data_IF_851360532455
#
_entry.id   IF_851360532455
#
_cell.length_a   1.000
_cell.length_b   1.000
_cell.length_c   1.000
_cell.angle_alpha   90.00
_cell.angle_beta   90.00
_cell.angle_gamma   90.00
#
_symmetry.space_group_name_H-M   'P 1'
#
loop_
_entity.id
_entity.type
_entity.pdbx_description
1 polymer ?
#
# COMPACT_ATOMS: atom_id res chain seq x y z
N UNK A 1 -46.50 16.58 14.33
CA UNK A 1 -45.40 17.19 15.40
C UNK A 1 -45.41 16.16 16.69
N UNK A 2 -44.45 15.72 16.60
CA UNK A 2 -43.76 14.43 17.34
C UNK A 2 -41.92 14.86 18.03
N UNK A 3 -42.26 15.46 19.35
CA UNK A 3 -40.81 15.63 19.38
C UNK A 3 -39.90 14.51 19.81
N UNK A 4 -39.01 15.18 19.42
CA UNK A 4 -37.50 13.85 19.59
C UNK A 4 -37.01 14.61 21.03
N UNK A 5 -36.88 13.86 21.77
CA UNK A 5 -35.53 14.25 23.04
C UNK A 5 -34.51 14.09 22.79
N UNK A 6 -33.67 14.84 22.79
CA UNK A 6 -32.55 15.09 22.61
C UNK A 6 -31.79 14.53 24.61
N UNK A 7 -31.28 13.91 24.45
CA UNK A 7 -30.52 13.30 25.63
C UNK A 7 -29.53 13.68 25.29
N UNK A 8 -29.04 14.67 26.67
CA UNK A 8 -27.62 14.61 26.23
C UNK A 8 -26.48 13.90 27.41
N UNK A 9 -25.63 13.02 26.38
CA UNK A 9 -24.37 12.36 26.72
C UNK A 9 -23.60 13.48 27.30
N UNK A 10 -23.31 12.79 28.30
CA UNK A 10 -22.00 13.36 29.29
C UNK A 10 -20.76 13.78 28.85
N UNK A 11 -19.84 15.01 28.88
CA UNK A 11 -19.18 15.10 28.71
C UNK A 11 -18.11 14.61 29.64
N UNK A 12 -17.32 13.00 29.50
CA UNK A 12 -16.42 12.55 30.58
C UNK A 12 -15.31 13.83 30.33
N UNK A 13 -14.94 14.97 31.08
CA UNK A 13 -13.69 15.22 31.08
C UNK A 13 -12.11 14.18 31.55
N UNK A 14 -11.32 14.15 30.66
CA UNK A 14 -9.97 13.22 31.22
C UNK A 14 -9.09 14.58 31.38
N UNK A 15 -8.73 14.00 32.17
CA UNK A 15 -7.95 15.41 33.35
C UNK A 15 -6.45 14.86 32.44
N UNK A 16 -5.71 15.99 32.14
CA UNK A 16 -4.50 15.97 31.69
C UNK A 16 -3.46 15.68 32.38
N UNK A 17 -2.81 14.86 32.63
CA UNK A 17 -1.27 14.54 34.03
C UNK A 17 -0.07 15.53 33.37
N UNK A 18 -0.23 16.86 33.28
CA UNK A 18 1.50 17.73 33.01
C UNK A 18 2.02 16.95 33.75
N UNK A 19 3.23 16.38 33.78
CA UNK A 19 4.38 15.88 34.77
C UNK A 19 5.23 15.18 33.99
N UNK A 20 6.13 15.95 33.52
CA UNK A 20 7.41 15.51 32.19
C UNK A 20 8.65 16.59 31.67
N UNK A 21 9.03 17.33 31.76
CA UNK A 21 9.96 18.28 31.54
C UNK A 21 11.21 17.90 32.08
N UNK A 22 11.75 17.07 30.66
CA UNK A 22 13.17 16.24 30.86
C UNK A 22 13.99 17.07 29.48
N UNK A 23 14.82 18.33 30.61
CA UNK A 23 15.74 19.13 29.45
C UNK A 23 16.88 18.35 29.41
N UNK A 24 17.55 17.88 28.36
CA UNK A 24 18.55 17.78 27.59
C UNK A 24 19.37 18.45 26.72
N UNK A 25 20.13 19.24 27.36
CA UNK A 25 21.00 20.01 26.31
C UNK A 25 22.62 19.85 26.14
N UNK A 26 22.69 19.65 24.49
CA UNK A 26 23.92 19.01 24.11
C UNK A 26 23.76 17.90 23.51
N UNK A 27 24.00 18.31 21.71
CA UNK A 27 25.79 18.49 21.12
C UNK A 27 25.60 18.56 19.80
N UNK A 28 26.33 19.58 19.31
CA UNK A 28 26.51 19.72 17.40
C UNK A 28 26.78 18.98 16.58
N UNK A 29 26.32 19.35 15.23
CA UNK A 29 26.83 18.18 14.12
C UNK A 29 28.19 18.14 13.81
N UNK A 30 28.71 16.37 12.95
CA UNK A 30 29.64 16.30 12.24
C UNK A 30 29.63 16.93 10.71
N UNK A 31 30.27 17.78 10.68
CA UNK A 31 30.53 18.25 9.43
C UNK A 31 31.26 17.27 8.17
N UNK A 32 31.26 17.03 7.59
CA UNK A 32 32.32 15.87 6.61
C UNK A 32 31.78 16.40 5.43
N UNK A 33 32.26 17.89 4.51
CA UNK A 33 32.44 17.71 3.15
C UNK A 33 32.79 16.67 2.30
N UNK A 34 32.00 16.28 1.64
CA UNK A 34 33.06 15.53 0.43
C UNK A 34 32.20 16.02 -1.42
N UNK A 35 33.37 16.95 -1.58
CA UNK A 35 33.70 16.98 -2.79
C UNK A 35 34.23 16.21 -3.84
N UNK A 36 33.15 15.42 -4.63
CA UNK A 36 33.30 14.84 -5.61
C UNK A 36 32.70 15.47 -6.82
N UNK A 37 33.81 15.70 -7.25
CA UNK A 37 33.98 16.19 -8.95
C UNK A 37 33.97 14.94 -10.18
N UNK A 38 32.81 14.62 -10.51
CA UNK A 38 32.85 14.07 -11.59
C UNK A 38 32.04 14.46 -13.07
N UNK A 39 33.36 14.26 -14.14
CA UNK A 39 33.16 15.10 -15.43
C UNK A 39 32.67 13.35 -16.10
N UNK A 40 31.84 13.98 -16.78
CA UNK A 40 31.67 12.76 -18.42
C UNK A 40 30.12 11.71 -18.62
N UNK A 41 29.28 11.53 -19.36
CA UNK A 41 29.42 12.19 -21.04
C UNK A 41 28.26 11.73 -21.15
N UNK A 42 27.29 13.11 -21.95
CA UNK A 42 26.40 12.63 -23.13
C UNK A 42 27.23 12.13 -24.16
N UNK A 43 26.82 11.68 -25.52
CA UNK A 43 25.14 11.84 -25.80
C UNK A 43 24.95 10.09 -26.21
N UNK A 44 23.48 9.84 -26.86
CA UNK A 44 22.85 9.45 -27.72
C UNK A 44 21.55 9.16 -27.95
N UNK A 45 21.46 9.89 -29.00
CA UNK A 45 19.90 9.85 -29.45
C UNK A 45 19.59 9.05 -30.48
N UNK A 46 18.43 7.89 -30.23
CA UNK A 46 18.07 6.81 -31.21
C UNK A 46 16.34 7.18 -31.39
N UNK A 47 16.35 7.77 -32.35
CA UNK A 47 14.76 8.17 -32.86
C UNK A 47 14.28 6.19 -33.69
N UNK A 48 13.49 5.66 -32.61
CA UNK A 48 12.91 4.66 -33.84
C UNK A 48 11.88 4.57 -33.46
N UNK A 49 11.36 5.12 -34.96
CA UNK A 49 9.48 4.99 -35.96
C UNK A 49 9.26 3.93 -36.20
N UNK A 50 8.30 3.25 -35.41
CA UNK A 50 7.87 1.87 -35.83
C UNK A 50 6.15 2.13 -36.03
N UNK A 51 5.95 2.18 -37.67
CA UNK A 51 4.47 1.98 -37.97
C UNK A 51 4.38 0.85 -38.19
N UNK A 52 3.39 0.31 -38.07
CA UNK A 52 2.88 -1.31 -38.41
C UNK A 52 1.94 -2.25 -37.56
N UNK A 53 0.83 -2.98 -37.53
CA UNK A 53 0.02 -3.17 -38.18
C UNK A 53 -1.50 -3.16 -37.69
N UNK A 54 -2.50 -2.74 -38.14
CA UNK A 54 -3.79 -3.51 -37.46
C UNK A 54 -4.37 -4.50 -38.62
N UNK A 55 -4.30 -5.28 -37.27
CA UNK A 55 -4.89 -6.79 -37.53
C UNK A 55 -6.13 -7.37 -36.57
N UNK A 56 -7.32 -6.96 -37.42
CA UNK A 56 -8.73 -7.31 -37.02
C UNK A 56 -8.59 -8.57 -36.85
N UNK A 57 -8.70 -9.39 -35.98
CA UNK A 57 -8.98 -11.43 -35.95
C UNK A 57 -10.50 -11.42 -35.24
N UNK A 58 -11.09 -11.15 -35.81
CA UNK A 58 -12.54 -12.14 -35.78
C UNK A 58 -12.51 -13.50 -35.58
N UNK A 59 -12.20 -13.73 -34.22
CA UNK A 59 -12.06 -15.18 -33.32
C UNK A 59 -13.07 -15.88 -32.19
N UNK A 60 -13.79 -16.29 -32.81
CA UNK A 60 -15.12 -17.41 -32.86
C UNK A 60 -14.70 -18.04 -31.29
N UNK A 61 -15.46 -17.76 -30.59
CA UNK A 61 -15.60 -18.37 -28.93
C UNK A 61 -15.86 -19.45 -29.60
N UNK A 62 -14.62 -20.84 -29.05
CA UNK A 62 -14.77 -22.20 -28.57
C UNK A 62 -14.46 -22.66 -26.99
N UNK A 63 -15.13 -22.92 -26.29
CA UNK A 63 -15.18 -23.31 -25.54
C UNK A 63 -14.29 -24.28 -25.15
N UNK A 64 -12.74 -23.95 -24.68
CA UNK A 64 -11.88 -25.15 -24.59
C UNK A 64 -11.63 -25.33 -22.94
N UNK A 65 -11.89 -26.13 -22.54
CA UNK A 65 -11.01 -26.84 -21.11
C UNK A 65 -9.82 -26.92 -21.36
N UNK A 66 -8.52 -26.14 -20.82
CA UNK A 66 -7.60 -26.13 -20.87
C UNK A 66 -6.91 -26.87 -19.55
N UNK A 67 -6.25 -28.07 -19.71
CA UNK A 67 -5.73 -28.61 -18.59
C UNK A 67 -4.41 -28.77 -18.71
N UNK A 68 -3.64 -27.98 -18.01
CA UNK A 68 -1.93 -28.04 -18.37
C UNK A 68 -1.35 -27.44 -19.07
N UNK A 69 -0.63 -25.86 -18.88
CA UNK A 69 0.08 -25.00 -19.74
C UNK A 69 1.49 -24.50 -18.60
N UNK A 70 1.92 -25.44 -18.36
CA UNK A 70 3.31 -25.37 -17.70
C UNK A 70 4.40 -23.87 -18.01
N UNK A 71 3.85 -22.93 -18.53
CA UNK A 71 4.91 -21.56 -19.04
C UNK A 71 3.70 -21.12 -18.81
N UNK A 72 4.27 -20.50 -17.37
CA UNK A 72 3.63 -19.17 -16.60
C UNK A 72 3.24 -18.23 -17.26
N UNK A 73 1.86 -18.28 -17.56
CA UNK A 73 1.95 -16.94 -18.57
C UNK A 73 1.97 -16.04 -17.60
N UNK A 74 1.92 -14.31 -18.19
CA UNK A 74 1.93 -13.12 -17.14
C UNK A 74 0.66 -13.17 -16.72
N UNK A 75 0.69 -12.89 -15.44
CA UNK A 75 -0.76 -12.77 -15.18
C UNK A 75 -1.50 -11.53 -15.64
N UNK A 76 -2.77 -11.39 -15.88
CA UNK A 76 -3.49 -10.61 -16.79
C UNK A 76 -3.58 -9.23 -15.44
N UNK A 77 -3.61 -8.13 -16.10
CA UNK A 77 -4.43 -7.08 -14.96
C UNK A 77 -5.02 -7.71 -14.14
N UNK A 78 -5.54 -7.64 -12.89
CA UNK A 78 -6.08 -7.63 -11.84
C UNK A 78 -6.40 -8.70 -11.33
N UNK A 79 -5.75 -10.28 -12.06
CA UNK A 79 -5.65 -11.10 -11.82
C UNK A 79 -4.47 -12.01 -10.86
N UNK A 80 -5.05 -12.58 -9.71
CA UNK A 80 -3.84 -12.51 -8.56
C UNK A 80 -4.27 -14.36 -8.74
N UNK A 81 -3.29 -15.31 -8.53
CA UNK A 81 -3.00 -16.66 -8.09
C UNK A 81 -4.02 -17.01 -6.78
N UNK A 82 -4.69 -18.59 -6.61
CA UNK A 82 -5.41 -18.88 -6.01
C UNK A 82 -4.57 -19.33 -4.48
N UNK A 83 -5.27 -19.01 -3.42
CA UNK A 83 -4.06 -19.49 -2.31
C UNK A 83 -4.22 -21.33 -1.96
N UNK A 84 -3.27 -21.88 -1.48
CA UNK A 84 -3.37 -22.85 -0.77
C UNK A 84 -4.24 -22.53 0.35
N UNK A 85 -4.59 -24.09 0.60
CA UNK A 85 -5.94 -24.25 1.15
C UNK A 85 -5.91 -24.16 3.05
N UNK A 86 -4.47 -24.02 2.95
CA UNK A 86 -3.88 -24.37 4.75
C UNK A 86 -3.09 -23.07 4.81
N UNK A 87 -3.57 -22.76 5.90
CA UNK A 87 -3.23 -21.51 6.71
C UNK A 87 -0.88 -21.35 6.60
N UNK A 88 -0.50 -20.68 7.03
CA UNK A 88 0.77 -20.65 7.43
C UNK A 88 1.40 -20.27 8.80
N UNK A 89 2.19 -20.59 9.36
CA UNK A 89 2.30 -19.69 10.99
C UNK A 89 3.01 -18.34 10.88
N UNK A 90 2.96 -17.77 9.83
CA UNK A 90 3.51 -16.40 9.22
C UNK A 90 2.51 -15.48 9.52
N UNK A 91 0.87 -15.81 9.83
CA UNK A 91 0.03 -15.16 9.69
C UNK A 91 -0.58 -14.80 11.41
N UNK A 92 -1.30 -13.97 11.48
CA UNK A 92 -2.13 -13.51 13.01
C UNK A 92 -3.04 -14.67 12.60
N UNK A 93 -3.89 -14.32 11.74
CA UNK A 93 -5.37 -15.20 11.75
C UNK A 93 -5.40 -15.71 9.96
N UNK A 94 -5.77 -16.28 9.61
CA UNK A 94 -5.95 -16.99 8.21
C UNK A 94 -7.93 -16.65 8.15
N UNK A 95 -8.14 -16.48 7.20
CA UNK A 95 -9.85 -16.75 6.71
C UNK A 95 -10.01 -17.59 6.30
N UNK A 96 -11.30 -18.01 5.93
CA UNK A 96 -11.78 -19.14 5.27
C UNK A 96 -11.75 -19.77 3.56
N UNK A 97 -10.90 -18.34 3.30
CA UNK A 97 -10.29 -18.11 1.98
C UNK A 97 -8.96 -18.14 1.84
N UNK A 98 -8.15 -18.33 2.93
CA UNK A 98 -6.72 -18.42 2.95
C UNK A 98 -6.24 -17.28 2.86
N UNK A 99 -6.71 -15.71 3.10
CA UNK A 99 -5.67 -14.70 3.20
C UNK A 99 -4.83 -14.81 4.44
N UNK A 100 -4.33 -14.40 4.50
CA UNK A 100 -2.69 -14.18 5.77
C UNK A 100 -3.42 -12.33 6.05
N UNK A 101 -4.21 -12.06 7.60
CA UNK A 101 -4.22 -11.21 8.34
C UNK A 101 -3.57 -10.92 9.43
N UNK A 102 -2.76 -9.66 9.22
CA UNK A 102 -2.00 -9.04 10.02
C UNK A 102 -2.65 -7.40 10.52
N UNK A 103 -3.02 -7.95 12.04
CA UNK A 103 -3.39 -6.85 12.41
C UNK A 103 -2.81 -5.83 13.78
N UNK A 104 -2.68 -4.76 13.10
CA UNK A 104 -1.89 -3.55 13.56
C UNK A 104 -2.84 -2.54 14.43
N UNK A 105 -3.13 -3.20 15.92
CA UNK A 105 -4.33 -2.66 16.48
C UNK A 105 -3.91 -1.73 17.87
N UNK A 106 -4.08 -0.67 17.80
CA UNK A 106 -3.81 0.08 19.00
C UNK A 106 -2.64 1.03 18.45
N UNK A 107 -2.33 1.95 19.60
CA UNK A 107 -1.25 3.08 19.12
C UNK A 107 0.24 2.14 18.69
N UNK A 108 0.84 2.82 17.60
CA UNK A 108 2.16 2.42 17.30
C UNK A 108 2.14 1.06 17.43
N UNK A 109 0.97 0.64 16.91
CA UNK A 109 1.52 -1.29 17.02
C UNK A 109 2.37 -1.88 16.50
N UNK A 110 2.42 -1.65 15.34
CA UNK A 110 3.81 -1.66 13.86
C UNK A 110 4.31 -0.98 13.78
N UNK A 111 4.53 0.27 14.02
CA UNK A 111 5.10 1.65 13.65
C UNK A 111 6.39 1.55 13.79
N UNK A 112 6.80 1.29 12.66
CA UNK A 112 8.31 1.38 12.13
C UNK A 112 9.13 -0.47 12.14
N UNK A 113 7.82 -1.35 11.71
CA UNK A 113 8.09 -2.07 11.24
C UNK A 113 8.61 -2.56 10.09
N UNK A 114 8.90 -3.64 9.80
CA UNK A 114 9.06 -4.39 8.46
C UNK A 114 8.14 -5.71 8.77
N UNK A 115 7.19 -5.06 7.93
CA UNK A 115 5.85 -6.44 7.71
C UNK A 115 6.17 -7.21 6.29
N UNK A 116 6.23 -8.38 6.14
CA UNK A 116 6.26 -9.24 5.40
C UNK A 116 5.34 -10.05 5.13
N UNK A 117 4.44 -10.18 4.22
CA UNK A 117 3.18 -10.89 3.70
C UNK A 117 3.72 -12.61 3.10
N UNK A 118 3.55 -13.32 3.38
CA UNK A 118 4.13 -14.89 2.94
C UNK A 118 3.76 -14.92 1.47
N UNK A 119 5.02 -15.03 0.39
CA UNK A 119 5.00 -15.17 -0.76
C UNK A 119 3.58 -16.08 -1.53
N UNK A 120 3.12 -17.16 -0.73
CA UNK A 120 2.58 -17.65 -1.64
C UNK A 120 0.56 -17.78 -1.40
N UNK A 121 0.12 -16.54 -0.93
CA UNK A 121 -1.20 -16.22 -0.29
C UNK A 121 -1.33 -14.86 -0.57
N UNK A 122 -2.71 -14.41 -0.36
CA UNK A 122 -3.39 -13.55 -0.43
C UNK A 122 -3.26 -12.67 1.07
N UNK A 123 -2.46 -11.38 1.26
CA UNK A 123 -2.25 -10.72 2.42
C UNK A 123 -3.63 -9.40 2.68
N UNK A 124 -3.65 -9.27 3.73
CA UNK A 124 -4.45 -8.31 3.90
C UNK A 124 -3.61 -7.26 5.73
N UNK A 125 -3.19 -6.27 5.39
CA UNK A 125 -2.70 -5.68 6.95
C UNK A 125 -3.90 -4.66 7.18
N UNK A 126 -4.04 -4.77 8.30
CA UNK A 126 -4.96 -3.45 8.75
C UNK A 126 -4.33 -2.48 9.95
N UNK A 127 -3.81 -1.60 9.61
CA UNK A 127 -3.29 -0.62 10.56
C UNK A 127 -4.66 0.40 11.26
N UNK A 128 -5.27 -0.38 12.53
CA UNK A 128 -6.60 0.55 12.87
C UNK A 128 -6.27 1.40 13.82
N UNK A 129 -5.23 1.10 14.73
CA UNK A 129 -4.26 2.31 15.90
C UNK A 129 -3.96 3.61 15.33
N UNK A 130 -4.30 4.78 16.11
CA UNK A 130 -2.97 5.87 15.54
C UNK A 130 -2.00 5.20 15.13
N UNK A 131 -1.13 6.52 14.42
CA UNK A 131 0.40 5.59 14.29
C UNK A 131 0.66 4.48 14.09
N UNK A 132 -0.86 3.54 13.82
CA UNK A 132 -0.36 1.89 13.68
C UNK A 132 0.82 1.54 13.24
N UNK A 133 0.67 2.08 11.72
CA UNK A 133 1.74 1.34 10.43
C UNK A 133 2.78 2.80 10.43
N UNK A 134 2.82 3.51 11.26
CA UNK A 134 4.16 4.76 10.87
C UNK A 134 5.17 4.41 10.38
N UNK A 135 6.00 4.88 9.14
CA UNK A 135 6.94 4.51 8.73
C UNK A 135 7.70 3.17 8.92
N UNK A 136 6.23 2.17 8.59
CA UNK A 136 6.42 0.89 8.25
C UNK A 136 7.44 0.49 6.95
N UNK A 137 7.93 -0.64 6.58
CA UNK A 137 7.75 -1.43 5.96
C UNK A 137 6.51 -2.09 5.16
N UNK A 138 6.31 -2.28 3.99
CA UNK A 138 5.21 -3.39 3.60
C UNK A 138 6.09 -4.34 2.31
N UNK A 139 6.21 -5.33 2.16
CA UNK A 139 6.42 -5.91 1.23
C UNK A 139 5.42 -6.74 0.79
N UNK A 140 4.62 -7.13 0.11
CA UNK A 140 3.31 -7.30 -0.67
C UNK A 140 4.34 -8.83 -1.42
N UNK A 141 3.27 -10.07 -1.32
CA UNK A 141 3.44 -11.27 -2.27
C UNK A 141 3.56 -10.69 -3.38
N UNK A 142 4.30 -11.94 -4.21
CA UNK A 142 4.40 -12.30 -5.83
C UNK A 142 3.34 -12.76 -6.41
N UNK A 143 2.33 -11.77 -7.13
CA UNK A 143 1.26 -13.04 -7.95
C UNK A 143 0.34 -13.33 -6.89
N UNK A 144 -0.03 -12.39 -5.59
CA UNK A 144 -1.48 -12.92 -4.83
C UNK A 144 -1.66 -11.46 -4.66
N UNK A 145 -3.18 -10.80 -4.31
CA UNK A 145 -3.57 -10.16 -3.96
C UNK A 145 -3.27 -9.38 -2.37
N UNK A 146 -2.69 -8.25 -2.10
CA UNK A 146 -2.06 -7.44 -0.80
C UNK A 146 -3.37 -6.31 -1.04
N UNK A 147 -3.86 -6.40 0.15
CA UNK A 147 -4.77 -5.32 1.11
C UNK A 147 -3.91 -4.58 2.26
N UNK A 148 -3.83 -3.42 2.15
CA UNK A 148 -3.88 -2.65 3.21
C UNK A 148 -5.04 -1.43 3.40
N UNK A 149 -5.31 -1.26 5.00
CA UNK A 149 -6.25 -0.39 5.41
C UNK A 149 -5.72 0.32 6.08
N UNK A 150 -5.94 1.40 6.13
CA UNK A 150 -5.42 2.61 7.33
C UNK A 150 -6.57 3.19 7.81
N UNK A 151 -7.01 2.66 9.17
CA UNK A 151 -8.19 3.38 10.07
C UNK A 151 -7.71 4.47 10.88
N UNK A 152 -6.54 4.74 11.47
CA UNK A 152 -6.32 5.53 12.62
C UNK A 152 -6.17 6.46 11.84
N UNK A 153 -5.61 8.12 13.01
CA UNK A 153 -5.29 8.86 12.78
C UNK A 153 -3.82 8.57 12.30
N UNK A 154 -3.37 9.23 11.43
CA UNK A 154 -1.65 8.36 10.61
C UNK A 154 -1.53 7.47 10.61
N UNK A 155 -2.24 7.06 10.51
CA UNK A 155 -2.19 5.20 10.66
C UNK A 155 -1.12 4.75 9.71
N UNK A 156 -0.91 4.76 8.50
CA UNK A 156 -0.27 4.84 7.32
C UNK A 156 0.81 5.66 7.04
N UNK A 157 1.40 7.02 7.70
CA UNK A 157 1.96 8.09 7.56
C UNK A 157 3.55 7.51 7.02
N UNK A 158 4.17 7.70 5.94
CA UNK A 158 5.36 7.50 6.07
C UNK A 158 5.81 6.63 5.48
N UNK A 159 4.60 5.42 5.46
CA UNK A 159 4.93 4.14 5.11
C UNK A 159 5.47 3.96 3.61
N UNK A 160 6.06 3.13 3.64
CA UNK A 160 7.33 1.96 2.31
C UNK A 160 5.99 1.19 2.45
N UNK A 161 5.78 1.18 1.09
CA UNK A 161 4.35 -0.14 0.41
C UNK A 161 5.31 -0.58 -1.11
N UNK A 162 5.99 -1.82 -0.70
CA UNK A 162 6.36 -2.63 -1.84
C UNK A 162 5.56 -3.49 -2.55
N UNK A 163 4.42 -3.24 -3.32
CA UNK A 163 3.67 -4.27 -4.56
C UNK A 163 4.55 -5.21 -5.14
N UNK A 164 3.89 -6.39 -5.21
CA UNK A 164 4.38 -7.53 -6.02
C UNK A 164 3.94 -7.71 -7.32
N UNK A 165 3.50 -8.96 -7.62
CA UNK A 165 3.18 -8.92 -9.63
C UNK A 165 1.68 -9.32 -9.15
N UNK A 166 1.34 -9.20 -7.87
CA UNK A 166 -0.36 -9.33 -7.46
C UNK A 166 -1.40 -8.16 -7.89
N UNK A 167 -2.09 -7.71 -7.40
CA UNK A 167 -3.05 -6.79 -7.68
C UNK A 167 -2.53 -6.04 -6.16
N UNK A 168 -2.39 -4.66 -5.89
CA UNK A 168 -2.11 -4.29 -4.45
C UNK A 168 -3.13 -2.76 -4.09
N UNK A 169 -3.79 -3.26 -2.98
CA UNK A 169 -4.62 -1.83 -3.41
C UNK A 169 -3.99 -1.13 -1.68
N UNK A 170 -4.10 -0.12 -1.58
CA UNK A 170 -3.71 0.98 -0.35
C UNK A 170 -5.37 1.60 -0.14
N UNK A 171 -5.68 1.59 0.85
CA UNK A 171 -6.89 2.09 1.24
C UNK A 171 -6.99 3.46 2.44
N UNK A 172 -6.84 4.46 2.27
CA UNK A 172 -7.17 5.56 3.56
C UNK A 172 -8.55 5.65 3.78
N UNK A 173 -8.95 5.60 5.10
CA UNK A 173 -10.17 5.63 5.44
C UNK A 173 -10.62 6.70 6.76
N UNK A 174 -10.07 7.40 7.38
CA UNK A 174 -9.90 8.19 8.33
C UNK A 174 -10.05 9.72 8.10
N UNK A 175 -8.82 9.94 8.04
CA UNK A 175 -8.66 11.56 8.35
C UNK A 175 -7.93 11.32 7.35
N UNK A 176 -7.30 13.23 6.48
CA UNK A 176 -6.78 13.97 5.84
C UNK A 176 -5.01 13.26 5.80
N UNK A 177 -4.78 12.79 6.77
CA UNK A 177 -3.27 12.26 6.77
C UNK A 177 -3.30 10.87 7.50
N UNK A 178 -4.37 9.87 6.95
CA UNK A 178 -4.10 8.39 7.08
C UNK A 178 -2.88 7.85 6.38
N UNK A 179 -2.65 8.47 5.40
CA UNK A 179 -1.58 7.97 3.99
C UNK A 179 -0.82 8.71 3.73
N UNK A 180 -0.32 10.08 4.22
CA UNK A 180 0.54 11.31 4.47
C UNK A 180 1.18 10.71 4.27
N UNK A 181 2.23 11.26 3.11
CA UNK A 181 3.49 10.93 2.32
C UNK A 181 3.89 9.93 2.05
N UNK A 182 2.94 8.64 2.47
CA UNK A 182 3.50 7.21 2.11
C UNK A 182 3.90 7.16 0.30
N UNK A 183 4.61 6.01 0.73
CA UNK A 183 5.56 5.54 -0.88
C UNK A 183 4.43 4.63 -1.29
N UNK A 184 4.10 4.55 -2.46
CA UNK A 184 3.32 3.33 -2.92
C UNK A 184 4.11 2.86 -4.19
N UNK A 185 4.81 2.00 -4.30
CA UNK A 185 5.87 1.15 -5.27
C UNK A 185 5.06 0.41 -6.20
N UNK A 186 4.37 0.34 -7.26
CA UNK A 186 3.47 -0.62 -8.12
C UNK A 186 4.53 -1.09 -8.75
N UNK A 187 3.88 -2.89 -8.37
CA UNK A 187 4.70 -3.88 -9.05
C UNK A 187 4.23 -3.69 -10.99
N UNK A 188 4.21 -4.78 -11.68
CA UNK A 188 3.78 -4.63 -12.76
C UNK A 188 2.51 -4.99 -13.23
N UNK A 189 1.29 -5.67 -11.60
CA UNK A 189 -0.12 -5.78 -11.75
C UNK A 189 -0.65 -4.57 -11.70
N UNK A 190 -2.06 -4.25 -11.81
CA UNK A 190 -2.70 -3.58 -10.64
C UNK A 190 -3.02 -2.76 -9.78
N UNK A 191 -2.11 -1.42 -9.31
CA UNK A 191 -1.83 -1.04 -8.54
C UNK A 191 -2.96 -0.21 -8.08
N UNK A 192 -3.29 0.21 -6.84
CA UNK A 192 -4.76 1.08 -6.48
C UNK A 192 -4.40 1.87 -5.33
N UNK A 193 -4.65 3.31 -5.12
CA UNK A 193 -4.88 3.62 -4.18
C UNK A 193 -6.05 4.19 -3.86
N UNK A 194 -7.19 4.16 -2.74
CA UNK A 194 -8.21 4.53 -2.61
C UNK A 194 -8.19 5.51 -1.40
N UNK A 195 -8.63 7.00 -1.68
CA UNK A 195 -8.74 7.79 -0.23
C UNK A 195 -10.63 8.02 -0.36
N UNK A 196 -11.04 7.42 1.24
CA UNK A 196 -12.29 7.59 1.54
C UNK A 196 -12.40 9.08 2.05
N UNK A 197 -11.48 9.75 2.42
CA UNK A 197 -11.54 11.06 3.07
C UNK A 197 -10.53 12.32 1.81
N UNK A 198 -10.77 12.90 1.64
CA UNK A 198 -9.89 14.47 1.34
C UNK A 198 -8.04 13.82 1.86
N UNK A 199 -7.33 13.78 1.26
CA UNK A 199 -5.88 13.83 1.75
C UNK A 199 -5.02 15.17 2.02
N UNK A 200 -4.79 15.76 2.86
CA UNK A 200 -3.59 17.08 2.87
C UNK A 200 -2.71 16.76 2.25
N UNK A 201 -1.97 15.88 2.39
CA UNK A 201 -0.59 15.58 1.78
C UNK A 201 -0.90 13.73 1.01
N UNK A 202 -1.28 13.61 -0.13
CA UNK A 202 -1.54 12.55 -0.82
C UNK A 202 -0.38 11.76 -0.70
N UNK A 203 -0.41 10.18 -1.15
CA UNK A 203 0.52 9.34 -0.89
C UNK A 203 1.14 9.38 -2.68
N UNK A 204 2.42 9.36 -2.32
CA UNK A 204 3.45 9.16 -3.34
C UNK A 204 3.12 7.85 -4.02
N UNK A 205 3.29 7.86 -5.72
CA UNK A 205 2.52 6.45 -6.24
C UNK A 205 4.24 6.63 -7.37
N UNK A 206 4.94 5.20 -7.19
CA UNK A 206 6.26 4.95 -7.88
C UNK A 206 5.72 4.20 -9.14
N UNK A 207 5.85 4.44 -10.03
CA UNK A 207 5.66 3.18 -11.32
C UNK A 207 7.18 2.53 -11.48
N UNK A 208 7.18 1.09 -11.50
CA UNK A 208 8.16 0.49 -11.88
C UNK A 208 8.33 0.28 -13.18
N UNK A 209 6.69 0.22 -14.37
CA UNK A 209 7.12 -0.30 -15.29
C UNK A 209 6.32 -1.68 -15.61
N UNK A 210 5.11 -1.69 -15.90
CA UNK A 210 4.08 -2.71 -15.98
C UNK A 210 3.99 -2.67 -17.11
N UNK A 211 2.62 -3.34 -17.51
CA UNK A 211 1.72 -3.55 -18.87
C UNK A 211 0.60 -2.81 -18.05
N UNK A 212 -0.04 -3.08 -16.66
CA UNK A 212 -1.17 -2.66 -16.13
C UNK A 212 -0.79 -1.17 -14.94
N UNK A 213 -1.83 -0.56 -14.84
CA UNK A 213 -2.12 0.76 -14.59
C UNK A 213 -1.80 1.17 -13.22
N UNK A 214 -1.26 2.12 -12.62
CA UNK A 214 -1.03 2.26 -10.99
C UNK A 214 -2.15 3.64 -10.95
N UNK A 215 -3.20 3.24 -10.57
CA UNK A 215 -4.22 4.57 -10.12
C UNK A 215 -4.44 5.04 -8.73
N UNK A 216 -4.52 6.38 -8.79
CA UNK A 216 -5.45 7.12 -7.22
C UNK A 216 -6.61 7.37 -7.57
N UNK A 217 -7.73 6.81 -6.88
CA UNK A 217 -8.89 7.44 -7.10
C UNK A 217 -9.27 8.61 -6.67
N UNK A 218 -9.74 10.41 -7.36
CA UNK A 218 -9.68 11.04 -7.55
C UNK A 218 -9.86 11.96 -6.08
N UNK A 219 -10.49 11.56 -5.13
CA UNK A 219 -10.62 12.26 -3.80
C UNK A 219 -9.33 12.56 -2.92
N UNK A 220 -8.20 11.79 -3.34
CA UNK A 220 -6.73 11.82 -2.43
C UNK A 220 -6.28 12.93 -2.87
N UNK A 221 -6.79 13.77 -4.08
CA UNK A 221 -5.79 15.23 -4.29
C UNK A 221 -7.24 16.24 -4.06
N UNK A 222 -7.59 16.86 -3.14
CA UNK A 222 -7.97 18.10 -2.97
C UNK A 222 -7.30 19.37 -2.38
#
# INVERSE_FOLDING_TARGET
MRGIAITGLLLAACNFDASGIGSETGDPPPTTTSTGTGTSTDPSSGSGSGTGATGSATGTSTTGVDTGSTTEAPLRCGAALEPPGSCDPGCTECDDDGVCTIDCVGDQSCDMQQITCPPDRPCFVQCAGPHACEQSTITCPIGHDCRIQCFGDQACRQMDVQCGDGPCTLECNTDGASCADTQFYCGPNEGRIICNTPQDDPPMVHERGGECSCTMVELCSQ
#
